data_IF_062946371096
#
_entry.id   IF_062946371096
#
_cell.length_a   1.000
_cell.length_b   1.000
_cell.length_c   1.000
_cell.angle_alpha   90.00
_cell.angle_beta   90.00
_cell.angle_gamma   90.00
#
_symmetry.space_group_name_H-M   'P 1'
#
loop_
_entity.id
_entity.type
_entity.pdbx_description
1 polymer ?
#
# COMPACT_ATOMS: atom_id res chain seq x y z
N UNK A 1 19.67 22.85 0.49
CA UNK A 1 19.51 21.16 0.76
C UNK A 1 19.96 20.55 -0.63
N UNK A 2 18.81 20.72 -2.15
CA UNK A 2 19.42 20.17 -2.91
C UNK A 2 20.51 19.94 -3.64
N UNK A 3 21.24 21.07 -3.72
CA UNK A 3 22.70 21.30 -4.05
C UNK A 3 23.97 20.92 -3.09
N UNK A 4 22.90 20.51 -2.16
CA UNK A 4 24.02 20.23 -1.04
C UNK A 4 24.01 18.48 -0.79
N UNK A 5 23.01 18.08 -1.73
CA UNK A 5 22.52 16.43 -1.39
C UNK A 5 23.24 15.98 -2.69
N UNK A 6 22.81 16.33 -3.86
CA UNK A 6 23.19 15.94 -5.38
C UNK A 6 24.04 16.44 -5.90
N UNK A 7 25.03 15.68 -6.55
CA UNK A 7 26.25 16.38 -7.21
C UNK A 7 25.38 16.40 -9.11
N UNK A 8 26.27 17.26 -9.66
CA UNK A 8 25.89 17.80 -11.09
C UNK A 8 25.29 18.78 -11.47
N UNK A 9 24.73 19.27 -11.94
CA UNK A 9 24.01 20.58 -12.79
C UNK A 9 22.36 20.38 -12.26
N UNK A 10 22.43 21.39 -10.89
CA UNK A 10 20.61 21.08 -11.09
C UNK A 10 19.34 21.39 -11.78
N UNK A 11 20.22 22.49 -12.65
CA UNK A 11 19.13 22.47 -14.23
C UNK A 11 18.70 21.77 -14.99
N UNK A 12 19.84 20.08 -15.03
CA UNK A 12 18.70 19.12 -15.51
C UNK A 12 18.10 18.54 -15.05
N UNK A 13 18.12 18.81 -13.90
CA UNK A 13 16.79 17.97 -13.07
C UNK A 13 15.71 18.57 -13.02
N UNK A 14 14.94 17.39 -13.29
CA UNK A 14 13.08 17.51 -13.61
C UNK A 14 13.15 18.05 -12.84
N UNK A 15 13.08 17.52 -11.38
CA UNK A 15 12.65 17.61 -10.05
C UNK A 15 12.82 18.91 -9.87
N UNK A 16 14.25 19.61 -9.88
CA UNK A 16 14.30 20.78 -9.32
C UNK A 16 13.89 21.70 -10.03
N UNK A 17 13.99 21.40 -11.84
CA UNK A 17 13.17 22.90 -12.53
C UNK A 17 11.95 22.63 -12.25
N UNK A 18 10.83 21.65 -12.30
CA UNK A 18 9.63 21.92 -11.75
C UNK A 18 9.29 22.32 -10.47
N UNK A 19 10.40 22.09 -9.29
CA UNK A 19 9.77 22.88 -7.73
C UNK A 19 10.34 24.47 -7.93
N UNK A 20 11.28 24.89 -8.66
CA UNK A 20 11.71 25.80 -9.04
C UNK A 20 10.32 26.92 -9.58
N UNK A 21 10.20 26.04 -10.08
CA UNK A 21 9.07 27.00 -11.33
C UNK A 21 7.43 26.91 -10.39
N UNK A 22 7.55 26.42 -9.27
CA UNK A 22 6.44 26.07 -8.35
C UNK A 22 5.07 25.29 -9.37
N UNK A 23 5.75 24.37 -10.09
CA UNK A 23 4.82 22.97 -10.66
C UNK A 23 4.94 21.50 -9.78
N UNK A 24 3.96 21.10 -9.61
CA UNK A 24 3.66 19.85 -9.10
C UNK A 24 5.12 18.46 -9.98
N UNK A 25 5.39 18.39 -9.14
CA UNK A 25 6.37 16.66 -9.62
C UNK A 25 5.87 16.00 -9.30
N UNK A 26 5.59 14.99 -10.06
CA UNK A 26 5.05 13.37 -9.62
C UNK A 26 6.33 12.57 -8.89
N UNK A 27 5.73 12.28 -7.32
CA UNK A 27 6.75 11.61 -6.80
C UNK A 27 7.71 12.49 -5.45
N UNK A 28 7.33 13.97 -5.70
CA UNK A 28 7.69 14.89 -4.98
C UNK A 28 7.79 14.36 -3.45
N UNK A 29 6.76 13.52 -3.10
CA UNK A 29 7.06 13.08 -1.28
C UNK A 29 7.88 12.08 -1.10
N UNK A 30 8.90 11.23 -1.90
CA UNK A 30 10.14 11.07 -2.19
C UNK A 30 10.92 11.72 -1.81
N UNK A 31 10.94 12.83 -1.71
CA UNK A 31 11.74 14.30 -1.50
C UNK A 31 11.65 15.00 -0.04
N UNK A 32 10.68 14.69 0.90
CA UNK A 32 10.21 15.29 1.93
C UNK A 32 11.29 16.11 2.87
N UNK A 33 12.76 14.85 2.96
CA UNK A 33 13.76 15.39 3.90
C UNK A 33 14.50 16.65 3.00
N UNK A 34 14.50 16.31 2.09
CA UNK A 34 14.67 18.07 1.38
C UNK A 34 13.89 19.23 1.91
N UNK A 35 12.54 18.95 2.11
CA UNK A 35 11.81 20.46 2.31
C UNK A 35 11.48 20.42 3.55
N UNK A 36 11.51 19.79 4.69
CA UNK A 36 11.35 19.60 5.96
C UNK A 36 12.92 18.98 6.79
N UNK A 37 12.72 19.42 8.25
CA UNK A 37 13.82 19.01 8.75
C UNK A 37 13.83 18.15 9.89
N UNK A 38 12.19 18.08 9.74
CA UNK A 38 12.04 16.45 10.73
C UNK A 38 10.31 16.15 9.86
N UNK A 39 9.82 15.32 9.66
CA UNK A 39 8.83 14.29 8.80
C UNK A 39 7.86 13.43 9.71
N UNK A 40 7.01 13.59 9.92
CA UNK A 40 5.77 12.37 11.04
C UNK A 40 6.19 11.20 9.96
N UNK A 41 6.26 9.53 10.78
CA UNK A 41 6.05 8.98 10.26
C UNK A 41 4.65 8.44 10.38
N UNK A 42 4.08 7.61 9.83
CA UNK A 42 1.99 6.90 9.66
C UNK A 42 1.98 6.65 11.40
N UNK A 43 2.84 6.44 12.00
CA UNK A 43 2.65 5.78 13.10
C UNK A 43 2.64 7.36 14.25
N UNK A 44 2.96 8.30 13.88
CA UNK A 44 2.59 9.36 14.77
C UNK A 44 1.60 9.93 14.89
N UNK A 45 1.05 9.52 13.77
CA UNK A 45 -0.67 9.71 13.98
C UNK A 45 -1.44 9.22 14.89
N UNK A 46 -1.23 8.35 15.63
CA UNK A 46 -2.23 7.10 16.14
C UNK A 46 -1.74 7.64 17.60
N UNK A 47 -2.85 6.85 18.46
CA UNK A 47 -2.09 6.94 19.91
C UNK A 47 -1.68 5.85 21.00
N UNK A 48 -0.96 5.22 21.75
CA UNK A 48 -0.54 4.05 21.81
C UNK A 48 -1.35 3.29 22.32
N UNK A 49 -2.61 3.53 23.04
CA UNK A 49 -4.04 2.62 23.34
C UNK A 49 -4.46 2.62 21.63
N UNK A 50 -4.01 2.86 20.59
CA UNK A 50 -5.08 2.70 19.18
C UNK A 50 -4.57 1.15 18.89
N UNK A 51 -5.50 0.26 18.68
CA UNK A 51 -4.74 -1.10 17.77
C UNK A 51 -5.10 -1.13 16.55
N UNK A 52 -3.83 -2.07 16.60
CA UNK A 52 -3.20 -2.06 15.00
C UNK A 52 -3.55 -3.21 14.65
N UNK A 53 -4.32 -3.70 13.50
CA UNK A 53 -4.71 -4.98 12.70
C UNK A 53 -3.53 -5.27 11.72
N UNK A 54 -2.28 -6.31 11.87
CA UNK A 54 -1.29 -6.46 11.13
C UNK A 54 -1.62 -8.14 10.98
N UNK A 55 -1.13 -8.88 9.29
CA UNK A 55 -1.80 -9.73 8.81
C UNK A 55 -0.21 -10.39 9.97
N UNK A 56 -0.36 -11.76 9.95
CA UNK A 56 0.39 -12.64 10.56
C UNK A 56 1.79 -13.15 9.69
N UNK A 57 1.95 -12.54 8.51
CA UNK A 57 2.93 -12.27 7.42
C UNK A 57 3.60 -10.71 7.06
N UNK A 58 3.40 -10.40 8.17
CA UNK A 58 4.02 -8.71 7.60
C UNK A 58 5.68 -8.69 7.75
N UNK A 59 6.29 -9.50 8.36
CA UNK A 59 7.46 -9.27 8.42
C UNK A 59 8.07 -9.86 7.09
N UNK A 60 7.26 -10.82 6.34
CA UNK A 60 7.60 -11.03 5.04
C UNK A 60 7.51 -10.16 3.92
N UNK A 61 5.97 -9.45 4.38
CA UNK A 61 5.86 -8.65 3.18
C UNK A 61 6.99 -7.00 3.56
N UNK A 62 6.94 -6.74 4.42
CA UNK A 62 8.17 -5.63 4.35
C UNK A 62 9.24 -6.05 4.27
N UNK A 63 9.70 -7.21 4.66
CA UNK A 63 11.20 -7.38 4.24
C UNK A 63 11.65 -7.41 2.59
N UNK A 64 10.22 -8.00 1.83
CA UNK A 64 10.10 -8.00 0.18
C UNK A 64 9.54 -6.74 -0.33
N UNK A 65 8.92 -5.94 0.46
CA UNK A 65 8.99 -4.07 0.01
C UNK A 65 10.33 -3.22 -0.21
N UNK A 66 11.25 -3.70 1.39
CA UNK A 66 12.35 -3.33 1.81
C UNK A 66 13.52 -3.65 0.22
N UNK A 67 13.42 -5.05 -0.44
CA UNK A 67 14.04 -5.32 -0.91
C UNK A 67 13.89 -4.62 -2.22
N UNK A 68 12.34 -4.87 -2.64
CA UNK A 68 11.93 -4.15 -4.09
C UNK A 68 12.56 -2.64 -3.96
N UNK A 69 12.18 -1.90 -3.15
CA UNK A 69 12.92 -0.49 -2.50
C UNK A 69 14.48 -0.25 -3.18
N UNK A 70 15.31 -1.15 -2.93
CA UNK A 70 16.66 -1.41 -2.48
C UNK A 70 17.27 -1.61 -4.35
N UNK A 71 16.70 -2.60 -4.64
CA UNK A 71 16.94 -2.60 -6.03
C UNK A 71 16.43 -1.82 -7.22
N UNK A 72 15.31 -1.39 -6.74
CA UNK A 72 14.48 0.03 -7.68
C UNK A 72 16.01 1.07 -7.43
N UNK A 73 16.52 1.74 -6.20
CA UNK A 73 17.56 2.32 -6.33
C UNK A 73 18.57 1.98 -6.85
N UNK A 74 18.74 0.63 -6.95
CA UNK A 74 20.44 0.42 -7.32
C UNK A 74 20.23 0.44 -8.99
N UNK A 75 19.34 0.01 -10.01
CA UNK A 75 18.86 0.36 -10.91
C UNK A 75 18.61 1.52 -11.43
N UNK A 76 18.70 2.68 -10.98
CA UNK A 76 18.79 4.21 -10.67
C UNK A 76 19.54 4.85 -10.57
N UNK A 77 20.74 4.40 -9.23
CA UNK A 77 21.86 5.45 -9.06
C UNK A 77 22.65 5.60 -9.82
N UNK A 78 22.98 5.37 -10.91
CA UNK A 78 23.81 5.56 -11.75
C UNK A 78 23.44 6.97 -12.73
N UNK A 79 21.84 6.93 -12.98
CA UNK A 79 21.28 7.63 -13.99
C UNK A 79 21.50 9.68 -12.95
N UNK A 80 22.32 9.98 -13.49
CA UNK A 80 22.79 11.55 -13.25
C UNK A 80 21.75 12.35 -13.35
N UNK A 81 20.98 12.42 -14.36
CA UNK A 81 19.60 12.71 -14.63
C UNK A 81 18.11 12.78 -13.60
N UNK A 82 18.29 11.37 -12.79
CA UNK A 82 17.59 11.07 -11.36
C UNK A 82 18.02 11.53 -10.44
N UNK A 83 17.87 12.46 -9.69
CA UNK A 83 18.03 12.74 -8.24
C UNK A 83 17.50 11.50 -7.71
N UNK A 84 18.34 10.89 -6.88
CA UNK A 84 17.56 9.72 -6.17
C UNK A 84 18.00 10.18 -4.67
N UNK A 85 17.11 9.98 -3.36
CA UNK A 85 17.27 10.04 -1.97
C UNK A 85 17.53 8.28 -1.83
N UNK A 86 18.42 8.65 -0.59
CA UNK A 86 18.53 6.75 -0.23
C UNK A 86 17.34 6.13 0.52
N UNK A 87 17.22 5.08 0.16
CA UNK A 87 16.04 4.26 1.05
C UNK A 87 15.84 4.44 2.16
N UNK A 88 17.31 4.74 3.22
CA UNK A 88 17.03 4.94 4.51
C UNK A 88 16.70 5.86 5.23
N UNK A 89 16.65 7.02 4.02
CA UNK A 89 16.32 8.32 4.37
C UNK A 89 14.68 8.82 4.05
N UNK A 90 14.50 7.89 3.17
CA UNK A 90 12.99 8.17 2.46
C UNK A 90 12.22 6.93 3.04
N UNK A 91 12.52 6.05 3.68
CA UNK A 91 11.85 4.68 3.79
C UNK A 91 12.29 4.05 5.78
N UNK A 92 11.37 3.65 6.39
CA UNK A 92 11.81 2.92 7.40
C UNK A 92 11.95 1.19 7.00
N UNK A 93 13.02 0.77 7.48
CA UNK A 93 13.26 -0.41 7.34
C UNK A 93 12.53 -1.61 7.98
N UNK A 94 12.28 -2.86 8.26
CA UNK A 94 12.06 -3.91 8.81
C UNK A 94 12.10 -3.21 10.71
N UNK A 95 13.34 -3.42 10.73
CA UNK A 95 13.65 -3.42 12.48
C UNK A 95 13.66 -2.54 13.12
N UNK A 96 13.08 -0.84 12.62
CA UNK A 96 13.00 0.17 12.73
C UNK A 96 11.02 0.06 12.94
N UNK A 97 10.46 -0.10 11.92
CA UNK A 97 9.13 -0.49 12.25
C UNK A 97 8.33 -1.81 12.95
N UNK A 98 9.08 -2.81 13.13
CA UNK A 98 8.95 -3.46 14.77
C UNK A 98 9.34 -2.78 15.65
N UNK A 99 10.31 -1.78 15.75
CA UNK A 99 10.34 -1.04 17.29
C UNK A 99 9.65 -0.05 17.03
N UNK A 100 8.67 0.79 16.17
CA UNK A 100 7.62 1.20 16.40
C UNK A 100 6.16 0.40 16.29
N UNK A 101 6.14 -0.62 16.00
CA UNK A 101 5.08 -1.66 16.56
C UNK A 101 4.75 -2.02 18.24
N UNK A 102 5.95 -1.81 18.68
CA UNK A 102 6.13 -2.25 19.84
C UNK A 102 5.30 -1.27 21.26
N UNK A 103 5.24 -0.07 20.82
CA UNK A 103 4.30 0.97 20.97
C UNK A 103 2.81 0.81 21.48
N UNK A 104 2.37 -0.09 20.05
CA UNK A 104 1.33 -0.53 20.04
C UNK A 104 0.65 -1.71 20.55
N UNK A 105 -1.21 -2.01 20.80
CA UNK A 105 -1.54 -3.32 21.18
C UNK A 105 -1.57 -3.64 19.26
N UNK A 106 -1.11 -4.79 19.08
CA UNK A 106 -1.32 -5.38 17.71
C UNK A 106 -1.73 -6.58 18.04
N UNK A 107 -2.64 -6.78 17.07
CA UNK A 107 -3.46 -8.35 16.77
C UNK A 107 -3.26 -8.67 15.79
N UNK A 108 -2.71 -9.68 15.36
CA UNK A 108 -2.39 -10.52 14.19
C UNK A 108 -3.22 -11.72 13.47
N UNK A 109 -3.72 -11.58 12.37
CA UNK A 109 -4.88 -11.98 12.24
C UNK A 109 -4.14 -12.89 10.27
N UNK A 110 -4.74 -13.71 10.39
CA UNK A 110 -4.43 -14.93 9.53
C UNK A 110 -5.75 -15.35 8.66
N UNK A 111 -5.34 -16.21 6.95
CA UNK A 111 -6.70 -16.01 6.84
C UNK A 111 -7.26 -17.92 6.44
N UNK A 112 -6.44 -18.54 7.09
CA UNK A 112 -6.06 -19.70 7.90
C UNK A 112 -6.63 -19.88 9.12
N UNK A 113 -7.20 -20.83 9.73
CA UNK A 113 -7.51 -21.64 10.82
C UNK A 113 -6.07 -21.59 11.55
N UNK A 114 -6.26 -21.36 12.93
CA UNK A 114 -5.14 -21.08 13.88
C UNK A 114 -5.97 -22.43 15.63
N UNK A 115 -5.02 -23.14 15.88
CA UNK A 115 -5.40 -23.93 17.02
C UNK A 115 -5.52 -22.88 17.79
N UNK A 116 -7.21 -22.89 18.56
CA UNK A 116 -7.65 -22.16 19.64
C UNK A 116 -7.14 -22.36 21.46
N UNK A 117 -5.99 -21.37 21.70
CA UNK A 117 -5.76 -21.18 22.51
C UNK A 117 -6.15 -20.18 23.51
N UNK A 118 -5.73 -19.44 24.68
CA UNK A 118 -6.02 -18.43 25.24
C UNK A 118 -5.73 -17.07 24.63
N UNK A 119 -4.67 -16.85 23.84
CA UNK A 119 -3.90 -15.85 22.73
C UNK A 119 -4.56 -15.60 21.18
N UNK A 120 -5.34 -17.00 20.73
CA UNK A 120 -6.42 -16.90 19.78
C UNK A 120 -7.46 -17.44 19.38
N UNK A 121 -8.10 -17.01 17.88
CA UNK A 121 -9.37 -17.28 18.28
C UNK A 121 -10.04 -17.36 16.50
N UNK A 122 -10.48 -18.14 16.39
CA UNK A 122 -10.90 -18.36 14.82
C UNK A 122 -12.70 -17.54 14.74
N UNK A 123 -12.48 -16.11 13.58
CA UNK A 123 -13.33 -15.87 13.62
C UNK A 123 -15.08 -17.20 12.41
N UNK A 124 -15.92 -17.22 12.83
CA UNK A 124 -16.94 -17.86 11.76
C UNK A 124 -17.13 -17.05 10.53
N UNK A 125 -16.34 -17.48 9.85
CA UNK A 125 -16.83 -16.89 8.38
C UNK A 125 -16.99 -18.04 7.30
N UNK A 126 -18.07 -16.98 6.41
CA UNK A 126 -18.58 -18.08 5.28
C UNK A 126 -18.12 -18.23 4.18
N UNK A 127 -17.86 -18.25 3.63
CA UNK A 127 -17.39 -18.99 1.96
C UNK A 127 -17.86 -18.01 1.32
N UNK A 128 -17.62 -16.93 0.13
CA UNK A 128 -18.07 -16.24 -0.50
C UNK A 128 -19.04 -16.91 -1.67
N UNK A 129 -20.45 -16.02 -1.87
CA UNK A 129 -21.18 -16.82 -2.85
C UNK A 129 -20.33 -16.88 -4.16
N UNK A 130 -20.79 -18.00 -5.26
CA UNK A 130 -20.02 -18.19 -5.98
C UNK A 130 -20.52 -17.56 -7.45
N UNK A 131 -20.17 -16.32 -6.82
CA UNK A 131 -21.31 -15.09 -8.44
C UNK A 131 -19.79 -14.57 -9.19
N UNK A 132 -19.00 -15.54 -9.51
CA UNK A 132 -17.80 -15.56 -10.67
C UNK A 132 -18.43 -15.92 -12.14
N UNK A 133 -18.16 -14.83 -13.01
CA UNK A 133 -18.53 -14.49 -14.13
C UNK A 133 -17.81 -16.27 -15.08
N UNK A 134 -18.25 -16.75 -15.50
CA UNK A 134 -18.32 -17.98 -16.35
C UNK A 134 -18.26 -17.83 -17.85
N UNK A 135 -17.24 -17.16 -18.17
CA UNK A 135 -17.16 -16.87 -19.42
C UNK A 135 -17.04 -18.36 -20.68
N UNK A 136 -17.14 -19.47 -20.01
CA UNK A 136 -16.85 -20.75 -20.99
C UNK A 136 -18.69 -21.10 -21.19
N UNK A 137 -19.69 -20.64 -20.48
CA UNK A 137 -21.03 -20.84 -20.59
C UNK A 137 -21.57 -19.88 -21.33
N UNK A 138 -22.83 -20.60 -22.28
CA UNK A 138 -23.79 -19.06 -22.71
C UNK A 138 -24.57 -18.64 -21.86
N UNK A 139 -24.81 -18.19 -21.02
CA UNK A 139 -25.20 -17.38 -19.46
C UNK A 139 -23.91 -16.89 -18.98
N UNK A 140 -23.25 -16.01 -19.21
CA UNK A 140 -22.27 -15.55 -18.16
C UNK A 140 -22.54 -15.34 -16.73
N UNK A 141 -24.11 -14.74 -16.33
CA UNK A 141 -24.34 -14.07 -15.29
C UNK A 141 -25.45 -15.24 -14.29
N UNK A 142 -25.68 -16.29 -14.92
CA UNK A 142 -26.54 -17.11 -14.39
C UNK A 142 -26.37 -17.12 -12.48
N UNK A 143 -24.83 -17.33 -12.10
CA UNK A 143 -24.63 -17.15 -10.60
C UNK A 143 -24.82 -16.36 -9.88
N UNK A 144 -24.76 -15.19 -10.60
CA UNK A 144 -25.08 -13.56 -9.83
C UNK A 144 -26.54 -13.37 -9.73
N UNK A 145 -27.30 -13.78 -11.27
CA UNK A 145 -28.96 -13.91 -11.06
C UNK A 145 -29.48 -14.55 -10.51
N UNK A 146 -29.28 -16.21 -10.17
CA UNK A 146 -29.42 -16.61 -8.71
C UNK A 146 -29.72 -16.40 -7.53
N UNK A 147 -27.93 -15.58 -7.41
CA UNK A 147 -27.70 -15.22 -6.03
C UNK A 147 -28.26 -13.88 -5.46
N UNK A 148 -28.89 -12.49 -6.88
CA UNK A 148 -29.60 -11.88 -6.57
C UNK A 148 -31.34 -12.03 -6.13
N UNK A 149 -31.42 -12.93 -6.63
CA UNK A 149 -32.89 -13.55 -6.84
C UNK A 149 -33.48 -14.36 -5.19
N UNK A 150 -32.32 -15.04 -4.45
CA UNK A 150 -31.92 -15.67 -3.27
C UNK A 150 -32.02 -14.61 -2.41
N UNK A 151 -31.30 -13.60 -2.22
CA UNK A 151 -30.79 -12.83 -1.35
C UNK A 151 -31.72 -11.88 -0.66
N UNK A 152 -32.00 -11.60 -0.01
CA UNK A 152 -33.13 -10.98 0.49
C UNK A 152 -32.87 -9.56 1.31
N UNK A 153 -31.63 -9.37 1.50
CA UNK A 153 -30.50 -7.61 1.48
C UNK A 153 -30.70 -7.13 0.20
N UNK A 154 -29.88 -5.73 0.63
CA UNK A 154 -29.58 -5.00 -0.30
C UNK A 154 -27.97 -4.90 -0.84
N UNK A 155 -27.91 -5.38 -2.11
CA UNK A 155 -26.61 -5.65 -2.53
C UNK A 155 -26.05 -4.30 -3.54
N UNK A 156 -24.96 -3.90 -2.67
CA UNK A 156 -24.22 -3.01 -3.39
C UNK A 156 -23.06 -3.32 -4.34
N UNK A 157 -22.93 -2.68 -5.77
CA UNK A 157 -21.95 -2.75 -6.60
C UNK A 157 -21.17 -2.19 -6.92
N UNK A 158 -19.53 -2.49 -6.57
CA UNK A 158 -18.89 -0.95 -6.60
C UNK A 158 -17.89 -1.79 -7.51
N UNK A 159 -16.98 -0.60 -8.26
CA UNK A 159 -16.93 -0.91 -9.33
C UNK A 159 -15.54 0.70 -9.23
N UNK A 160 -14.17 -0.19 -9.92
CA UNK A 160 -12.98 0.77 -9.44
C UNK A 160 -12.82 1.91 -10.80
N UNK A 161 -13.28 1.86 -11.68
CA UNK A 161 -13.83 3.24 -12.72
C UNK A 161 -15.26 3.73 -13.15
N UNK A 162 -15.26 4.97 -13.54
CA UNK A 162 -16.71 4.98 -13.97
C UNK A 162 -16.47 4.26 -15.35
N UNK A 163 -15.85 3.87 -16.28
CA UNK A 163 -15.83 3.15 -17.58
C UNK A 163 -16.40 1.47 -16.86
N UNK A 164 -15.92 0.89 -16.04
CA UNK A 164 -16.26 0.03 -15.68
C UNK A 164 -17.82 -0.68 -14.70
N UNK A 165 -17.87 0.48 -14.20
CA UNK A 165 -19.54 0.78 -13.71
C UNK A 165 -20.74 0.82 -14.87
N UNK A 166 -20.53 1.62 -15.77
CA UNK A 166 -21.26 1.68 -17.03
C UNK A 166 -21.27 -0.10 -17.49
N UNK A 167 -20.24 -0.69 -17.27
CA UNK A 167 -20.37 -1.92 -18.43
C UNK A 167 -21.13 -3.36 -17.17
N UNK A 168 -21.61 -2.38 -15.38
CA UNK A 168 -22.16 -3.52 -15.10
C UNK A 168 -23.60 -2.99 -15.68
N UNK A 169 -23.90 -1.57 -15.63
CA UNK A 169 -25.25 -1.26 -15.76
C UNK A 169 -25.73 -2.01 -17.16
N UNK A 170 -24.99 -2.39 -18.28
CA UNK A 170 -25.38 -3.31 -19.47
C UNK A 170 -25.28 -4.61 -19.31
#
# INVERSE_FOLDING_TARGET
>A
RYREKFDGNPSKSKLYSDISNGIYHGGVEYFLSLFFTSTAAFFDYFDNDDLILAPNNLDDILTQGWIDIENRYNLNKEDNERSLVKPDEAFFNLDTIQIMLKEFKVINFSHFNLDENRDSFNLKTNASPPIKIQTKYEKTTDNLEKFLTNFKGRVLFTAESAGRREVIFD
#
